data_IF_580225803536
#
_entry.id   IF_580225803536
#
_cell.length_a   1.000
_cell.length_b   1.000
_cell.length_c   1.000
_cell.angle_alpha   90.00
_cell.angle_beta   90.00
_cell.angle_gamma   90.00
#
_symmetry.space_group_name_H-M   'P 1'
#
loop_
_entity.id
_entity.type
_entity.pdbx_description
1 polymer ?
#
# COMPACT_ATOMS: atom_id res chain seq x y z
N UNK A 1 -14.38 23.99 -9.64
CA UNK A 1 -14.87 22.55 -9.03
C UNK A 1 -15.07 21.51 -10.00
N UNK A 2 -13.65 20.40 -9.62
CA UNK A 2 -14.17 19.54 -10.08
C UNK A 2 -14.71 18.85 -10.70
N UNK A 3 -15.54 18.15 -11.22
CA UNK A 3 -16.30 17.14 -11.74
C UNK A 3 -15.68 15.75 -11.62
N UNK A 4 -15.98 14.72 -10.61
CA UNK A 4 -15.90 13.57 -10.51
C UNK A 4 -16.29 12.33 -11.49
N UNK A 5 -15.58 11.58 -11.73
CA UNK A 5 -16.36 10.20 -12.21
C UNK A 5 -17.07 9.51 -11.45
N UNK A 6 -16.71 9.24 -10.46
CA UNK A 6 -17.17 8.00 -9.05
C UNK A 6 -17.76 8.92 -8.30
N UNK A 7 -19.02 8.76 -7.94
CA UNK A 7 -19.78 9.63 -6.96
C UNK A 7 -20.47 8.95 -5.64
N UNK A 8 -20.37 9.79 -4.68
CA UNK A 8 -20.95 9.29 -3.79
C UNK A 8 -22.62 9.13 -3.19
N UNK A 9 -23.61 8.87 -3.84
CA UNK A 9 -25.04 9.18 -3.17
C UNK A 9 -25.14 8.70 -2.16
N UNK A 10 -24.74 7.06 -2.15
CA UNK A 10 -24.60 6.65 -1.20
C UNK A 10 -23.34 5.79 -0.31
N UNK A 11 -23.19 5.33 0.69
CA UNK A 11 -22.22 4.56 1.30
C UNK A 11 -22.75 3.22 1.63
N UNK A 12 -22.27 2.37 0.72
CA UNK A 12 -22.41 0.85 0.86
C UNK A 12 -21.21 0.10 -0.06
N UNK A 13 -21.70 -1.31 0.12
CA UNK A 13 -21.04 -2.17 -0.76
C UNK A 13 -21.36 -1.90 -2.40
N UNK A 14 -22.55 -2.17 -2.40
CA UNK A 14 -23.20 -1.70 -3.80
C UNK A 14 -22.76 -0.35 -5.04
N UNK A 15 -22.67 0.75 -4.28
CA UNK A 15 -21.84 1.88 -4.61
C UNK A 15 -20.09 1.23 -4.52
N UNK A 16 -19.46 0.38 -3.66
CA UNK A 16 -18.35 0.14 -4.43
C UNK A 16 -18.30 -0.46 -4.85
N UNK A 17 -19.30 -1.57 -5.01
CA UNK A 17 -18.84 -2.18 -6.37
C UNK A 17 -19.00 -1.64 -8.07
N UNK A 18 -20.25 -1.12 -7.75
CA UNK A 18 -20.46 -0.62 -9.39
C UNK A 18 -19.13 0.66 -9.46
N UNK A 19 -18.98 1.35 -8.87
CA UNK A 19 -17.25 2.26 -8.89
C UNK A 19 -16.18 1.16 -9.37
N UNK A 20 -16.12 0.34 -8.86
CA UNK A 20 -15.17 -0.41 -8.82
C UNK A 20 -15.04 -1.68 -10.39
N UNK A 21 -16.16 -1.87 -10.64
CA UNK A 21 -17.11 -2.22 -12.34
C UNK A 21 -16.66 -0.84 -13.52
N UNK A 22 -17.62 0.41 -13.11
CA UNK A 22 -16.82 1.51 -13.29
C UNK A 22 -15.22 1.54 -13.82
N UNK A 23 -14.72 1.05 -13.27
CA UNK A 23 -13.18 1.48 -13.05
C UNK A 23 -12.81 0.32 -14.44
N UNK A 24 -13.25 -0.86 -14.48
CA UNK A 24 -12.89 -1.94 -14.90
C UNK A 24 -13.24 -1.84 -16.55
N UNK A 25 -14.80 -1.30 -16.58
CA UNK A 25 -15.19 -1.58 -17.53
C UNK A 25 -14.57 0.12 -18.71
N UNK A 26 -13.86 1.63 -17.77
CA UNK A 26 -13.56 1.91 -18.38
C UNK A 26 -12.05 1.57 -19.11
N UNK A 27 -11.00 0.54 -18.18
CA UNK A 27 -10.28 0.57 -18.70
C UNK A 27 -10.11 -0.38 -19.94
N UNK A 28 -11.41 -1.35 -19.67
CA UNK A 28 -11.70 -2.35 -21.24
C UNK A 28 -11.79 -1.29 -22.42
N UNK A 29 -12.77 -0.62 -22.30
CA UNK A 29 -13.13 0.44 -22.94
C UNK A 29 -11.62 1.77 -23.62
N UNK A 30 -11.03 1.51 -22.78
CA UNK A 30 -9.74 2.14 -23.23
C UNK A 30 -8.73 1.48 -23.79
N UNK A 31 -8.63 0.39 -23.73
CA UNK A 31 -7.92 -0.50 -24.43
C UNK A 31 -8.18 -2.49 -23.74
N UNK A 32 -8.91 -3.25 -24.45
CA UNK A 32 -8.78 -4.45 -23.98
C UNK A 32 -7.51 -4.82 -23.83
N UNK A 33 -6.22 -4.83 -24.29
CA UNK A 33 -5.20 -5.23 -24.17
C UNK A 33 -4.81 -5.16 -22.89
N UNK A 34 -4.94 -4.12 -22.30
CA UNK A 34 -4.29 -3.26 -20.87
C UNK A 34 -5.42 -4.24 -19.75
N UNK A 35 -6.93 -4.14 -20.04
CA UNK A 35 -7.56 -4.95 -19.58
C UNK A 35 -7.09 -6.44 -19.11
N UNK A 36 -6.71 -6.70 -20.56
CA UNK A 36 -6.49 -8.50 -20.43
C UNK A 36 -5.37 -8.83 -19.53
N UNK A 37 -4.47 -7.99 -19.62
CA UNK A 37 -3.22 -7.84 -19.19
C UNK A 37 -3.21 -7.85 -17.31
N UNK A 38 -3.94 -6.82 -16.89
CA UNK A 38 -4.45 -6.84 -15.86
C UNK A 38 -5.32 -7.54 -15.13
N UNK A 39 -6.33 -8.38 -15.84
CA UNK A 39 -6.99 -9.54 -15.54
C UNK A 39 -6.35 -10.68 -15.56
N UNK A 40 -4.79 -11.06 -16.11
CA UNK A 40 -3.82 -12.00 -16.18
C UNK A 40 -3.06 -11.95 -14.84
N UNK A 41 -2.69 -10.70 -14.62
CA UNK A 41 -1.90 -10.54 -13.46
C UNK A 41 -2.33 -10.72 -12.35
N UNK A 42 -3.36 -10.14 -11.66
CA UNK A 42 -4.29 -10.03 -11.15
C UNK A 42 -5.10 -11.44 -10.29
N UNK A 43 -5.80 -11.88 -11.87
CA UNK A 43 -6.53 -13.39 -11.44
C UNK A 43 -5.98 -14.39 -11.63
N UNK A 44 -5.32 -14.58 -12.55
CA UNK A 44 -5.08 -15.53 -13.11
C UNK A 44 -3.15 -16.61 -12.98
N UNK A 45 -2.33 -15.15 -12.43
CA UNK A 45 -1.16 -15.51 -12.27
C UNK A 45 -0.47 -16.71 -13.27
N UNK A 46 -0.01 -17.75 -13.00
CA UNK A 46 1.07 -18.54 -13.66
C UNK A 46 -0.12 -19.65 -14.96
N UNK A 47 -1.10 -18.95 -15.15
CA UNK A 47 -1.92 -20.04 -15.80
C UNK A 47 -1.88 -19.05 -17.25
N UNK A 48 -2.24 -19.96 -18.13
CA UNK A 48 -2.10 -19.59 -19.43
C UNK A 48 -3.76 -19.09 -19.61
N UNK A 49 -3.62 -17.65 -19.38
CA UNK A 49 -4.85 -17.00 -19.81
C UNK A 49 -4.63 -15.91 -21.26
N UNK A 50 -5.15 -16.45 -22.00
CA UNK A 50 -5.12 -15.97 -23.51
C UNK A 50 -6.42 -15.61 -23.87
N UNK A 51 -7.29 -14.80 -23.46
CA UNK A 51 -8.73 -14.27 -24.30
C UNK A 51 -8.93 -13.96 -25.15
N UNK A 52 -7.57 -13.64 -26.26
CA UNK A 52 -7.68 -13.01 -27.72
C UNK A 52 -7.90 -14.28 -28.89
N UNK A 53 -8.60 -13.70 -29.43
CA UNK A 53 -9.07 -14.84 -30.80
C UNK A 53 -7.86 -15.11 -30.87
N UNK A 54 -7.78 -16.85 -31.49
CA UNK A 54 -7.07 -17.63 -32.45
C UNK A 54 -7.53 -18.09 -33.12
N UNK A 55 -6.77 -18.19 -34.38
CA UNK A 55 -6.74 -18.18 -35.88
C UNK A 55 -6.34 -20.18 -35.91
N UNK A 56 -6.97 -20.91 -36.19
CA UNK A 56 -6.33 -22.55 -36.12
C UNK A 56 -6.33 -22.40 -37.29
N UNK A 57 -5.76 -23.17 -38.23
CA UNK A 57 -6.10 -23.85 -39.42
C UNK A 57 -6.10 -25.33 -39.41
N UNK A 58 -6.74 -26.11 -40.03
CA UNK A 58 -6.90 -27.36 -39.92
C UNK A 58 -7.44 -28.05 -38.50
N UNK A 59 -7.87 -27.51 -37.96
CA UNK A 59 -8.31 -27.87 -36.60
C UNK A 59 -8.91 -29.31 -36.64
N UNK A 60 -8.46 -30.05 -36.17
CA UNK A 60 -8.63 -31.54 -35.99
C UNK A 60 -9.53 -32.05 -35.12
N UNK A 61 -10.82 -32.21 -35.26
CA UNK A 61 -11.56 -32.64 -34.04
C UNK A 61 -11.85 -34.07 -34.35
N UNK A 62 -12.65 -35.07 -33.18
CA UNK A 62 -12.71 -36.42 -33.75
C UNK A 62 -13.53 -36.94 -34.61
N UNK A 63 -14.57 -35.73 -35.26
CA UNK A 63 -15.59 -36.29 -36.27
C UNK A 63 -15.63 -35.17 -37.68
N UNK A 64 -14.58 -34.18 -37.46
CA UNK A 64 -14.42 -33.32 -38.78
C UNK A 64 -12.99 -32.94 -38.73
N UNK A 65 -12.63 -32.31 -39.86
CA UNK A 65 -11.46 -31.29 -39.84
C UNK A 65 -12.07 -30.08 -40.33
N UNK A 66 -11.90 -28.81 -39.81
CA UNK A 66 -12.92 -27.83 -40.98
C UNK A 66 -11.13 -26.74 -41.61
N UNK A 67 -11.83 -26.68 -42.49
CA UNK A 67 -10.02 -25.53 -43.04
C UNK A 67 -9.46 -24.52 -42.25
N UNK A 68 -10.33 -24.13 -41.61
CA UNK A 68 -10.21 -22.82 -40.50
C UNK A 68 -10.99 -23.07 -39.31
N UNK A 69 -10.67 -22.36 -38.27
CA UNK A 69 -11.65 -22.05 -37.08
C UNK A 69 -10.75 -20.73 -36.03
N UNK A 70 -12.07 -20.05 -36.05
CA UNK A 70 -11.81 -19.12 -35.27
C UNK A 70 -12.97 -18.82 -33.91
N UNK A 71 -12.09 -18.44 -32.88
CA UNK A 71 -12.70 -19.24 -31.56
C UNK A 71 -11.36 -18.24 -30.31
N UNK A 72 -12.50 -17.68 -29.15
CA UNK A 72 -12.08 -17.14 -28.16
C UNK A 72 -12.34 -17.45 -26.95
N UNK A 73 -11.41 -18.20 -25.87
CA UNK A 73 -11.85 -18.92 -24.53
C UNK A 73 -13.11 -17.60 -23.64
N UNK A 74 -13.96 -18.98 -23.31
CA UNK A 74 -14.56 -17.85 -22.58
C UNK A 74 -14.29 -17.60 -21.13
N UNK A 75 -14.39 -16.79 -20.27
CA UNK A 75 -14.19 -16.55 -19.04
C UNK A 75 -15.64 -15.61 -18.34
N UNK A 76 -15.44 -15.81 -17.01
CA UNK A 76 -15.86 -15.55 -15.83
C UNK A 76 -15.35 -15.16 -14.65
N UNK A 77 -15.48 -14.04 -14.42
CA UNK A 77 -15.43 -13.46 -13.12
C UNK A 77 -16.84 -13.04 -12.13
N UNK A 78 -16.84 -13.68 -11.04
CA UNK A 78 -17.91 -12.94 -9.94
C UNK A 78 -17.36 -12.40 -8.70
N UNK A 79 -17.90 -10.96 -8.71
CA UNK A 79 -17.05 -10.24 -7.52
C UNK A 79 -17.95 -10.49 -6.13
N UNK A 80 -17.34 -10.75 -5.03
CA UNK A 80 -18.63 -10.34 -4.20
C UNK A 80 -17.39 -9.03 -3.52
N UNK A 81 -18.29 -8.10 -2.95
CA UNK A 81 -17.59 -7.18 -2.20
C UNK A 81 -18.12 -6.70 -0.45
N UNK A 82 -17.38 -6.68 -0.08
CA UNK A 82 -17.69 -6.36 1.32
C UNK A 82 -16.51 -4.68 1.87
N UNK A 83 -17.22 -4.31 2.44
CA UNK A 83 -16.86 -2.55 2.93
C UNK A 83 -15.35 -3.14 3.86
N UNK A 84 -15.57 -4.33 4.87
CA UNK A 84 -14.53 -4.85 5.59
C UNK A 84 -14.73 -6.64 5.81
N UNK A 85 -13.67 -7.22 6.21
CA UNK A 85 -13.48 -8.87 5.96
C UNK A 85 -14.93 -9.56 6.74
N UNK A 86 -15.59 -9.43 6.39
CA UNK A 86 -17.38 -9.89 6.46
C UNK A 86 -17.72 -10.64 5.30
N UNK A 87 -17.16 -11.34 4.88
CA UNK A 87 -17.19 -12.16 4.29
C UNK A 87 -18.18 -13.77 5.00
N UNK A 88 -18.90 -14.25 4.23
CA UNK A 88 -19.85 -15.69 4.52
C UNK A 88 -19.95 -17.02 3.94
N UNK A 89 -19.09 -17.54 4.24
CA UNK A 89 -19.16 -18.84 3.22
C UNK A 89 -19.95 -18.84 2.91
N UNK A 90 -21.47 -19.11 3.26
CA UNK A 90 -22.33 -19.55 2.78
C UNK A 90 -22.55 -19.18 1.26
N UNK A 91 -22.94 -17.43 1.73
CA UNK A 91 -22.88 -16.64 0.35
C UNK A 91 -21.85 -16.90 -0.59
N UNK A 92 -20.79 -17.34 -0.49
CA UNK A 92 -19.42 -17.14 -1.40
C UNK A 92 -19.87 -18.40 -2.23
N UNK A 93 -20.39 -19.67 -1.40
CA UNK A 93 -20.80 -21.14 -2.04
C UNK A 93 -21.91 -20.92 -2.83
N UNK A 94 -22.85 -20.55 -2.48
CA UNK A 94 -23.79 -19.99 -3.55
C UNK A 94 -23.61 -19.33 -4.85
N UNK A 95 -22.94 -18.46 -4.67
CA UNK A 95 -22.20 -17.89 -6.07
C UNK A 95 -21.60 -18.91 -6.82
N UNK A 96 -21.33 -19.77 -6.54
CA UNK A 96 -20.17 -20.36 -7.31
C UNK A 96 -21.17 -21.31 -8.11
N UNK A 97 -22.46 -21.27 -8.34
CA UNK A 97 -23.36 -22.13 -8.79
C UNK A 97 -24.27 -21.47 -9.92
N UNK A 98 -23.40 -19.68 -9.84
CA UNK A 98 -23.39 -19.35 -11.49
C UNK A 98 -22.78 -19.51 -12.33
N UNK A 99 -21.38 -20.29 -12.22
CA UNK A 99 -20.78 -20.86 -13.22
C UNK A 99 -21.34 -21.98 -14.12
N UNK A 100 -20.86 -22.41 -15.26
CA UNK A 100 -21.41 -23.16 -15.88
C UNK A 100 -20.03 -23.65 -17.14
N UNK A 101 -20.23 -23.27 -18.47
CA UNK A 101 -19.18 -23.98 -19.01
C UNK A 101 -18.16 -23.28 -19.38
N UNK A 102 -17.59 -21.82 -18.88
CA UNK A 102 -16.81 -20.68 -19.01
C UNK A 102 -15.65 -21.90 -18.78
N UNK A 103 -14.77 -21.68 -19.75
CA UNK A 103 -12.99 -22.07 -19.55
C UNK A 103 -12.63 -21.34 -18.48
N UNK A 104 -12.60 -20.45 -18.23
CA UNK A 104 -11.95 -19.46 -16.76
C UNK A 104 -12.78 -19.54 -15.83
N UNK A 105 -12.61 -19.71 -14.80
CA UNK A 105 -13.78 -19.03 -13.60
C UNK A 105 -12.90 -18.78 -12.41
N UNK A 106 -13.48 -17.48 -12.04
CA UNK A 106 -12.70 -16.74 -10.62
C UNK A 106 -14.09 -16.48 -9.93
N UNK A 107 -13.85 -16.38 -8.36
CA UNK A 107 -14.48 -15.79 -7.71
C UNK A 107 -13.60 -14.96 -7.10
N UNK A 108 -13.69 -13.67 -6.94
CA UNK A 108 -13.01 -12.35 -6.27
C UNK A 108 -13.76 -12.06 -5.36
N UNK A 109 -13.12 -12.03 -4.28
CA UNK A 109 -13.32 -11.54 -2.85
C UNK A 109 -12.73 -10.33 -2.80
N UNK A 110 -13.55 -9.15 -3.05
CA UNK A 110 -13.08 -7.69 -2.41
C UNK A 110 -13.00 -7.03 -1.49
N UNK A 111 -12.64 -6.52 -0.17
CA UNK A 111 -12.54 -5.26 0.58
C UNK A 111 -11.31 -4.74 0.87
N UNK A 112 -11.38 -3.66 2.09
CA UNK A 112 -10.64 -2.80 2.31
C UNK A 112 -9.17 -3.91 2.85
N UNK A 113 -9.45 -4.59 3.34
CA UNK A 113 -8.29 -5.17 3.57
C UNK A 113 -8.59 -6.78 3.38
N UNK A 114 -7.47 -7.76 3.27
CA UNK A 114 -7.07 -9.23 2.81
C UNK A 114 -8.27 -9.65 4.28
N UNK A 115 -8.48 -10.96 4.00
CA UNK A 115 -9.41 -11.84 4.57
C UNK A 115 -8.18 -12.47 5.77
N UNK A 116 -8.56 -13.13 6.86
CA UNK A 116 -7.69 -13.43 7.62
C UNK A 116 -7.38 -14.54 7.27
N UNK A 117 -6.03 -15.61 7.69
CA UNK A 117 -5.53 -16.79 7.24
C UNK A 117 -6.25 -17.53 6.95
N UNK A 118 -6.84 -18.30 8.56
CA UNK A 118 -7.67 -18.83 9.26
C UNK A 118 -9.35 -18.91 8.02
N UNK A 119 -10.03 -17.80 8.04
CA UNK A 119 -10.84 -17.69 7.09
C UNK A 119 -10.67 -18.01 5.72
N UNK A 120 -9.49 -17.54 5.13
CA UNK A 120 -9.43 -17.60 3.94
C UNK A 120 -9.10 -19.16 3.59
N UNK A 121 -8.48 -19.74 4.25
CA UNK A 121 -8.35 -21.19 4.31
C UNK A 121 -9.84 -22.07 4.41
N UNK A 122 -10.49 -21.80 5.64
CA UNK A 122 -11.97 -22.56 5.62
C UNK A 122 -13.00 -22.27 4.32
N UNK A 123 -12.46 -21.03 3.62
CA UNK A 123 -13.39 -20.52 2.03
C UNK A 123 -12.64 -21.45 0.96
N UNK A 124 -11.45 -21.45 0.88
CA UNK A 124 -10.57 -22.22 0.07
C UNK A 124 -11.16 -23.54 -0.21
N UNK A 125 -10.71 -24.42 1.28
CA UNK A 125 -11.23 -25.21 1.53
C UNK A 125 -12.98 -25.89 0.75
N UNK A 126 -13.61 -25.07 1.39
CA UNK A 126 -15.32 -25.25 0.55
C UNK A 126 -15.30 -24.90 -0.77
N UNK A 127 -14.09 -24.15 -1.41
CA UNK A 127 -13.97 -24.20 -2.67
C UNK A 127 -13.56 -25.03 -3.59
N UNK A 128 -12.50 -25.82 -2.81
CA UNK A 128 -12.00 -26.89 -2.94
C UNK A 128 -12.76 -28.09 -3.36
N UNK A 129 -13.96 -28.44 -2.53
CA UNK A 129 -15.16 -29.66 -2.13
C UNK A 129 -15.68 -29.15 -3.10
N UNK A 130 -16.39 -27.83 -3.11
CA UNK A 130 -17.54 -27.84 -4.20
C UNK A 130 -16.79 -27.78 -5.84
N UNK A 131 -15.53 -27.75 -5.91
CA UNK A 131 -14.50 -28.08 -7.61
C UNK A 131 -14.81 -29.44 -7.67
N UNK A 132 -14.37 -30.48 -6.76
CA UNK A 132 -14.36 -31.64 -6.61
C UNK A 132 -15.88 -32.48 -6.98
N UNK A 133 -16.68 -32.12 -6.31
CA UNK A 133 -17.60 -32.31 -6.38
C UNK A 133 -18.80 -32.03 -8.00
N UNK A 134 -18.39 -31.27 -8.46
CA UNK A 134 -18.93 -30.91 -9.64
C UNK A 134 -18.44 -30.14 -10.76
N UNK A 135 -17.39 -31.63 -10.64
CA UNK A 135 -16.44 -31.57 -11.19
C UNK A 135 -15.64 -30.01 -12.51
N UNK A 136 -15.95 -29.25 -11.71
CA UNK A 136 -15.18 -27.92 -11.69
C UNK A 136 -14.29 -27.45 -11.48
N UNK A 137 -12.97 -26.24 -11.92
CA UNK A 137 -12.22 -25.76 -12.00
C UNK A 137 -12.26 -24.27 -11.70
N UNK A 138 -12.79 -23.62 -10.46
CA UNK A 138 -13.30 -22.06 -10.15
C UNK A 138 -12.16 -21.83 -9.08
N UNK A 139 -11.16 -20.68 -9.06
CA UNK A 139 -10.06 -20.14 -8.40
C UNK A 139 -10.82 -18.80 -7.62
N UNK A 140 -10.60 -19.24 -6.43
CA UNK A 140 -10.67 -17.76 -5.79
C UNK A 140 -9.33 -16.74 -5.36
N UNK A 141 -9.55 -15.58 -5.05
CA UNK A 141 -8.87 -14.64 -5.51
C UNK A 141 -9.38 -13.47 -4.42
N UNK A 142 -8.79 -13.66 -3.26
CA UNK A 142 -9.13 -12.53 -2.36
C UNK A 142 -7.99 -11.73 -2.52
N UNK A 143 -8.21 -9.95 -2.63
CA UNK A 143 -7.97 -8.76 -2.97
C UNK A 143 -8.51 -7.89 -2.67
N UNK A 144 -7.96 -6.73 -2.62
CA UNK A 144 -8.51 -5.36 -1.90
C UNK A 144 -8.39 -4.08 -2.81
N UNK A 145 -9.30 -3.08 -2.86
CA UNK A 145 -9.12 -1.99 -3.48
C UNK A 145 -7.97 -1.19 -3.77
N UNK A 146 -7.19 -1.42 -2.78
CA UNK A 146 -5.86 -0.96 -2.72
C UNK A 146 -4.97 -1.87 -4.05
N UNK A 147 -4.98 -2.67 -3.95
CA UNK A 147 -4.23 -4.01 -4.96
C UNK A 147 -4.64 -3.95 -6.26
N UNK A 148 -6.07 -3.71 -6.31
CA UNK A 148 -6.82 -3.62 -7.65
C UNK A 148 -6.36 -2.49 -7.96
N UNK A 149 -6.32 -1.37 -7.72
CA UNK A 149 -6.23 0.04 -8.04
C UNK A 149 -4.56 0.22 -8.48
N UNK A 150 -3.66 -0.78 -7.57
CA UNK A 150 -2.16 -1.02 -8.06
C UNK A 150 -2.05 -1.65 -9.50
N UNK A 151 -2.96 -2.74 -9.63
CA UNK A 151 -3.04 -3.63 -10.87
C UNK A 151 -3.37 -2.98 -12.03
N UNK A 152 -4.35 -2.19 -12.01
CA UNK A 152 -5.04 -1.23 -13.24
C UNK A 152 -3.80 0.20 -13.19
N UNK A 153 -2.94 0.27 -12.16
CA UNK A 153 -1.34 1.46 -12.40
C UNK A 153 -0.65 0.45 -12.99
N UNK A 154 -0.27 -0.96 -12.47
CA UNK A 154 1.13 -1.46 -13.29
C UNK A 154 1.01 -1.91 -15.01
N UNK A 155 -0.21 -2.06 -15.35
CA UNK A 155 -0.90 -1.40 -16.72
C UNK A 155 -0.57 -0.30 -17.82
N UNK A 156 -0.92 0.83 -16.77
CA UNK A 156 -0.33 1.92 -17.50
C UNK A 156 0.70 2.24 -17.60
N UNK A 157 0.96 3.27 -18.51
CA UNK A 157 2.19 4.21 -19.13
C UNK A 157 1.77 5.49 -19.08
N UNK A 158 3.12 5.80 -19.28
CA UNK A 158 3.32 7.56 -18.67
C UNK A 158 2.50 8.22 -20.16
N UNK A 159 1.77 7.69 -21.44
CA UNK A 159 0.76 8.10 -22.80
C UNK A 159 -0.61 7.99 -22.46
N UNK A 160 -0.91 7.06 -21.19
CA UNK A 160 -2.40 6.49 -20.44
C UNK A 160 -3.20 7.68 -19.88
N UNK A 161 -2.56 9.26 -20.45
CA UNK A 161 -3.29 10.51 -19.46
C UNK A 161 -4.97 10.36 -19.38
N UNK A 162 -5.52 9.92 -20.17
CA UNK A 162 -7.19 9.76 -19.86
C UNK A 162 -7.27 8.43 -18.91
N UNK A 163 -6.98 7.77 -19.22
CA UNK A 163 -7.02 6.12 -17.99
C UNK A 163 -6.44 6.75 -16.72
N UNK A 164 -5.11 7.45 -16.74
CA UNK A 164 -4.69 7.47 -15.64
C UNK A 164 -5.62 8.76 -14.81
N UNK A 165 -6.25 9.87 -15.24
CA UNK A 165 -6.82 10.51 -14.72
C UNK A 165 -8.58 10.33 -14.01
N UNK A 166 -8.68 8.79 -14.83
CA UNK A 166 -9.93 8.05 -14.54
C UNK A 166 -9.50 7.45 -12.98
N UNK A 167 -8.41 6.34 -12.89
CA UNK A 167 -7.54 5.70 -11.91
C UNK A 167 -7.44 6.84 -10.55
N UNK A 168 -6.60 7.75 -10.77
CA UNK A 168 -6.37 8.85 -10.19
C UNK A 168 -7.96 8.95 -9.27
N UNK A 169 -9.13 9.49 -10.21
CA UNK A 169 -10.31 10.28 -9.42
C UNK A 169 -10.89 8.57 -8.74
N UNK A 170 -10.79 7.35 -9.06
CA UNK A 170 -10.96 6.46 -8.07
C UNK A 170 -10.25 6.06 -7.14
N UNK A 171 -8.90 5.93 -6.82
CA UNK A 171 -8.59 6.46 -5.65
C UNK A 171 -9.08 7.11 -4.86
N UNK A 172 -9.29 8.45 -5.23
CA UNK A 172 -9.50 9.69 -4.76
C UNK A 172 -11.19 9.23 -3.63
N UNK A 173 -11.81 8.49 -4.54
CA UNK A 173 -13.07 8.11 -4.47
C UNK A 173 -12.83 7.17 -3.16
N UNK A 174 -11.92 5.98 -3.38
CA UNK A 174 -11.55 5.07 -2.39
C UNK A 174 -11.43 5.57 -0.70
N UNK A 175 -10.52 6.62 -0.94
CA UNK A 175 -9.52 7.29 0.01
C UNK A 175 -11.27 7.77 0.95
N UNK A 176 -12.06 8.58 0.36
CA UNK A 176 -12.74 8.96 0.88
C UNK A 176 -13.92 8.58 1.41
N UNK A 177 -14.35 7.08 1.13
CA UNK A 177 -14.96 6.26 1.21
C UNK A 177 -14.22 4.95 2.68
N UNK A 178 -12.83 5.45 2.74
CA UNK A 178 -12.24 4.16 3.93
C UNK A 178 -12.32 3.19 3.16
N UNK A 179 -12.19 2.50 2.02
CA UNK A 179 -11.77 1.52 1.02
C UNK A 179 -10.62 1.20 0.91
N UNK A 180 -9.80 2.34 1.08
CA UNK A 180 -7.84 2.18 0.52
C UNK A 180 -8.06 2.85 2.13
N UNK A 181 -7.19 2.80 2.64
CA UNK A 181 -6.55 2.90 4.52
C UNK A 181 -5.45 4.23 4.22
N UNK A 182 -5.65 5.10 4.04
CA UNK A 182 -4.68 6.38 4.08
C UNK A 182 -4.04 6.52 5.19
N UNK A 183 -2.61 5.44 4.85
CA UNK A 183 -1.94 5.63 6.27
C UNK A 183 -1.93 6.42 7.05
N UNK A 184 -2.65 6.96 8.45
CA UNK A 184 -2.29 8.10 9.30
C UNK A 184 -1.01 8.85 9.25
N UNK A 185 -0.37 8.33 8.95
CA UNK A 185 1.15 8.44 8.95
C UNK A 185 1.64 9.81 8.31
N UNK A 186 1.16 10.06 7.48
CA UNK A 186 1.26 11.54 6.68
C UNK A 186 1.31 12.59 7.73
N UNK A 187 0.17 12.43 8.55
CA UNK A 187 -0.24 13.74 9.59
C UNK A 187 0.96 13.24 11.16
N UNK A 188 1.57 12.09 11.34
CA UNK A 188 2.02 12.05 12.19
C UNK A 188 3.56 11.88 12.40
N UNK A 189 3.94 12.88 13.56
CA UNK A 189 5.39 13.32 13.71
C UNK A 189 5.74 12.67 15.20
N UNK A 190 6.48 11.58 14.93
CA UNK A 190 7.26 10.70 16.14
C UNK A 190 8.48 11.81 16.76
N UNK A 191 8.32 12.01 18.24
CA UNK A 191 9.62 12.71 18.76
C UNK A 191 10.50 11.66 19.13
N UNK A 192 11.62 11.91 18.76
CA UNK A 192 12.84 10.97 19.41
C UNK A 192 13.31 11.89 20.34
N UNK A 193 13.97 11.21 21.03
CA UNK A 193 14.61 11.78 22.10
C UNK A 193 16.37 11.59 21.70
N UNK A 194 17.09 12.71 21.19
CA UNK A 194 18.54 13.02 20.75
C UNK A 194 19.69 14.00 21.43
N UNK A 195 19.37 14.07 22.61
CA UNK A 195 20.20 14.60 23.69
C UNK A 195 21.69 14.71 23.41
N UNK A 196 22.85 13.86 22.67
CA UNK A 196 23.75 13.37 22.82
C UNK A 196 24.21 13.76 21.17
N UNK A 197 23.27 12.99 20.69
CA UNK A 197 23.91 12.86 19.31
C UNK A 197 22.73 13.67 18.24
N UNK A 198 22.24 15.12 19.11
CA UNK A 198 21.32 15.69 18.35
C UNK A 198 22.03 16.56 17.12
N UNK A 199 23.36 17.42 17.01
CA UNK A 199 24.37 17.82 16.62
C UNK A 199 24.38 17.19 14.90
N UNK A 200 25.03 15.91 15.41
CA UNK A 200 24.88 14.78 14.05
C UNK A 200 23.68 14.22 13.48
N UNK A 201 22.66 14.59 14.16
CA UNK A 201 21.17 14.21 13.62
C UNK A 201 20.75 15.25 12.81
N UNK A 202 21.30 16.33 13.10
CA UNK A 202 20.98 17.81 12.36
C UNK A 202 22.16 17.88 11.09
N UNK A 203 23.34 17.70 11.06
CA UNK A 203 24.15 17.70 10.06
C UNK A 203 24.06 16.90 9.29
N UNK A 204 23.88 15.93 9.25
CA UNK A 204 23.95 14.57 8.33
C UNK A 204 22.30 13.94 8.07
N UNK A 205 21.25 14.98 8.57
CA UNK A 205 19.98 15.20 8.34
C UNK A 205 19.36 12.83 8.25
N UNK A 206 19.91 12.44 9.55
CA UNK A 206 19.89 11.04 9.84
C UNK A 206 19.72 11.00 11.41
N UNK A 207 18.46 10.23 11.76
CA UNK A 207 18.40 9.54 13.26
C UNK A 207 18.28 8.06 13.18
N UNK A 208 18.73 7.77 13.87
CA UNK A 208 18.87 6.02 14.08
C UNK A 208 18.52 5.73 15.87
N UNK A 209 18.17 4.41 15.68
CA UNK A 209 17.15 3.90 16.95
C UNK A 209 17.75 2.60 16.71
N UNK A 210 18.11 1.63 17.87
CA UNK A 210 17.72 0.14 17.64
C UNK A 210 17.00 -0.77 17.40
N UNK A 211 17.13 -1.94 16.48
CA UNK A 211 16.10 -2.12 15.63
C UNK A 211 14.87 -2.86 16.12
N UNK A 212 15.30 -3.52 17.80
CA UNK A 212 14.49 -3.82 18.64
C UNK A 212 13.34 -3.03 19.21
N UNK A 213 13.23 -1.71 18.90
CA UNK A 213 12.14 -0.64 19.32
C UNK A 213 11.61 -0.28 18.42
N UNK A 214 9.71 -0.98 18.33
CA UNK A 214 9.29 -0.60 17.63
C UNK A 214 8.58 0.88 17.93
N UNK A 215 8.24 0.68 16.54
CA UNK A 215 7.37 2.17 16.01
C UNK A 215 5.98 1.96 15.10
N UNK A 216 5.19 3.17 15.39
CA UNK A 216 3.93 3.14 14.62
C UNK A 216 4.28 3.97 13.20
N UNK A 217 3.70 3.83 12.18
CA UNK A 217 3.74 4.58 11.01
C UNK A 217 4.16 6.15 11.06
N UNK A 218 4.55 6.91 10.79
CA UNK A 218 5.40 8.23 10.73
C UNK A 218 5.64 8.93 9.80
N UNK A 219 5.33 9.89 9.20
CA UNK A 219 5.86 10.46 7.87
C UNK A 219 7.08 11.84 8.16
N UNK A 220 6.70 12.69 9.53
CA UNK A 220 7.89 12.81 10.29
C UNK A 220 8.52 13.03 11.55
N UNK A 221 10.05 12.86 11.37
CA UNK A 221 10.73 12.47 12.55
C UNK A 221 11.12 13.93 12.99
N UNK A 222 10.74 14.30 15.04
CA UNK A 222 11.39 15.27 15.26
C UNK A 222 12.62 14.65 16.24
N UNK A 223 13.17 16.04 16.79
CA UNK A 223 14.32 15.39 16.98
C UNK A 223 14.07 16.53 18.96
N UNK A 224 14.16 15.77 20.02
CA UNK A 224 14.02 16.76 21.29
C UNK A 224 15.29 16.75 21.94
N UNK A 225 15.48 18.28 22.85
CA UNK A 225 16.53 18.30 23.17
C UNK A 225 16.36 19.62 24.53
N UNK A 226 16.33 19.62 25.78
CA UNK A 226 16.28 20.75 26.57
C UNK A 226 14.97 21.19 27.00
N UNK A 227 14.16 20.26 26.79
CA UNK A 227 12.17 20.25 26.90
C UNK A 227 11.57 21.23 25.91
N UNK A 228 12.40 21.11 24.60
CA UNK A 228 11.58 21.50 23.44
C UNK A 228 12.01 20.45 22.15
N UNK A 229 11.19 20.47 21.32
CA UNK A 229 11.22 19.83 20.03
C UNK A 229 12.34 21.05 19.02
N UNK A 230 12.91 20.47 19.02
CA UNK A 230 14.51 21.43 18.43
C UNK A 230 14.22 21.45 16.86
N UNK A 231 13.90 20.34 16.29
CA UNK A 231 14.16 20.29 14.77
C UNK A 231 13.18 19.37 14.40
N UNK A 232 12.26 19.66 13.02
CA UNK A 232 11.31 18.19 12.79
C UNK A 232 12.24 18.49 11.04
N UNK A 233 12.07 16.63 10.13
CA UNK A 233 12.10 16.88 9.41
C UNK A 233 11.29 15.26 8.57
N UNK A 234 11.31 15.82 7.42
CA UNK A 234 10.19 14.57 6.26
C UNK A 234 11.02 13.48 5.92
N UNK A 235 10.30 12.35 6.43
CA UNK A 235 11.36 10.71 6.17
C UNK A 235 10.91 10.59 4.42
N UNK A 236 12.02 10.20 3.81
CA UNK A 236 12.50 9.67 2.96
C UNK A 236 13.15 8.63 2.51
N UNK A 237 13.72 7.88 3.33
CA UNK A 237 13.54 6.59 3.82
C UNK A 237 13.99 5.67 5.20
N UNK A 238 13.54 4.33 5.33
CA UNK A 238 13.79 4.45 6.66
C UNK A 238 14.54 2.64 6.38
N UNK A 239 15.54 2.61 6.79
CA UNK A 239 16.66 0.99 6.57
C UNK A 239 17.39 0.76 7.86
N UNK A 240 17.02 -0.28 7.84
CA UNK A 240 17.60 -1.60 8.70
C UNK A 240 19.30 -1.61 8.59
N UNK A 241 20.06 -1.91 9.80
CA UNK A 241 21.48 -2.82 9.17
C UNK A 241 21.71 -3.00 10.41
N UNK A 242 22.31 -4.62 10.24
CA UNK A 242 22.85 -5.38 10.84
C UNK A 242 24.06 -6.00 10.87
N UNK A 243 24.94 -5.79 11.41
CA UNK A 243 26.24 -6.10 11.36
C UNK A 243 26.10 -8.37 11.41
N UNK A 244 26.47 -8.69 10.69
CA UNK A 244 26.52 -10.17 10.50
C UNK A 244 27.98 -10.82 9.80
N UNK A 245 28.90 -11.26 10.55
CA UNK A 245 29.97 -12.02 10.50
C UNK A 245 31.08 -10.60 10.16
N UNK A 246 31.04 -9.36 10.64
CA UNK A 246 32.03 -8.49 10.14
C UNK A 246 31.14 -8.13 8.96
N UNK A 247 30.02 -7.96 8.11
CA UNK A 247 29.47 -7.47 7.43
C UNK A 247 27.82 -6.63 7.42
N UNK A 248 28.21 -5.42 6.75
CA UNK A 248 26.35 -5.06 7.18
C UNK A 248 25.38 -5.66 6.09
N UNK A 249 24.69 -6.33 6.91
CA UNK A 249 23.38 -6.98 6.10
C UNK A 249 22.46 -5.49 6.04
N UNK A 250 21.77 -4.83 4.94
CA UNK A 250 20.51 -4.08 4.80
C UNK A 250 19.24 -4.14 4.21
N UNK A 251 18.16 -3.84 4.84
CA UNK A 251 17.35 -4.28 4.31
C UNK A 251 16.03 -2.50 4.30
N UNK A 252 15.71 -2.47 3.39
CA UNK A 252 15.23 -1.02 3.01
C UNK A 252 13.52 -1.54 3.22
N UNK A 253 13.20 -0.79 4.28
CA UNK A 253 11.49 -0.81 4.91
C UNK A 253 10.99 0.56 4.47
N UNK A 254 11.73 1.81 3.68
CA UNK A 254 10.51 2.42 2.87
C UNK A 254 11.71 3.31 2.23
N UNK A 255 11.49 3.67 0.83
CA UNK A 255 12.50 4.93 0.09
C UNK A 255 13.56 3.99 -0.26
N UNK A 256 14.29 4.45 -0.86
CA UNK A 256 15.40 3.53 -1.60
C UNK A 256 17.18 3.48 -0.77
N UNK A 257 17.87 2.24 -0.81
CA UNK A 257 19.00 2.73 -0.53
C UNK A 257 20.31 3.20 -0.85
N UNK A 258 20.58 4.32 -1.42
CA UNK A 258 21.66 4.81 -2.07
C UNK A 258 23.68 4.80 -1.18
N UNK A 259 24.12 4.48 -2.73
CA UNK A 259 25.88 4.77 -1.71
C UNK A 259 25.82 5.61 -0.88
N UNK A 260 24.99 7.03 -0.97
CA UNK A 260 25.38 7.92 0.11
C UNK A 260 24.89 7.64 1.20
N UNK A 261 23.84 6.75 1.38
CA UNK A 261 23.11 6.42 2.34
C UNK A 261 24.04 5.26 3.31
N UNK A 262 24.38 4.46 2.49
CA UNK A 262 25.28 3.51 3.24
C UNK A 262 26.58 4.49 3.90
N UNK A 263 27.00 5.36 3.61
CA UNK A 263 28.69 5.99 4.38
C UNK A 263 27.71 6.83 4.83
N UNK A 264 26.66 7.59 5.26
CA UNK A 264 25.97 7.67 6.07
C UNK A 264 25.43 7.11 7.22
N UNK A 265 25.00 5.82 6.72
CA UNK A 265 24.66 4.65 7.77
C UNK A 265 26.54 4.22 8.89
N UNK A 266 27.17 4.24 8.26
CA UNK A 266 28.89 4.09 8.59
C UNK A 266 29.28 5.81 9.62
N UNK A 267 29.12 6.38 8.93
CA UNK A 267 29.27 7.21 9.52
C UNK A 267 28.16 7.40 11.00
N UNK A 268 27.06 7.31 11.08
CA UNK A 268 26.66 6.97 12.15
C UNK A 268 26.48 6.19 13.13
N UNK A 269 27.00 5.21 12.40
CA UNK A 269 27.88 3.86 13.55
C UNK A 269 29.08 4.23 14.09
N UNK A 270 29.58 5.10 13.40
CA UNK A 270 31.30 5.89 14.68
C UNK A 270 30.88 6.71 15.16
N UNK A 271 29.67 7.41 15.11
CA UNK A 271 28.94 8.69 15.80
C UNK A 271 28.36 7.72 16.87
N UNK A 272 27.57 6.84 16.62
CA UNK A 272 26.75 6.05 17.74
C UNK A 272 28.16 5.53 18.69
N UNK A 273 29.34 5.08 18.34
CA UNK A 273 30.61 4.81 19.28
C UNK A 273 31.21 5.42 20.27
N UNK A 274 31.48 6.39 19.51
CA UNK A 274 31.96 7.57 20.16
C UNK A 274 30.72 8.38 21.18
N UNK A 275 29.20 7.88 20.73
CA UNK A 275 28.29 8.54 21.86
C UNK A 275 28.08 7.39 23.02
N UNK A 276 28.58 6.52 23.13
CA UNK A 276 28.20 5.14 23.98
C UNK A 276 27.34 4.30 23.24
N UNK A 277 26.65 4.33 21.61
CA UNK A 277 26.30 3.09 21.75
C UNK A 277 26.43 2.37 20.85
N UNK A 278 26.18 1.08 21.04
CA UNK A 278 26.12 0.18 20.53
C UNK A 278 24.98 -0.54 19.02
N UNK A 279 25.79 -0.22 18.18
CA UNK A 279 24.52 -0.05 16.22
C UNK A 279 25.20 -1.69 15.80
N UNK A 280 25.07 -2.17 16.59
CA UNK A 280 25.40 -4.02 15.58
C UNK A 280 23.98 -4.29 14.56
N UNK A 281 22.91 -3.37 15.13
CA UNK A 281 21.47 -3.58 14.76
C UNK A 281 20.66 -2.42 14.79
N UNK A 282 20.68 -1.52 13.60
CA UNK A 282 20.03 -0.43 14.17
C UNK A 282 18.96 -0.58 12.98
N UNK A 283 18.15 0.94 13.18
CA UNK A 283 17.29 1.41 12.21
C UNK A 283 17.48 3.10 11.80
N UNK A 284 17.81 3.44 10.57
CA UNK A 284 18.07 4.77 10.15
C UNK A 284 16.95 4.83 9.48
N UNK A 285 16.44 6.16 9.96
CA UNK A 285 15.60 6.92 9.36
C UNK A 285 16.37 8.52 8.77
N UNK A 286 15.78 8.48 7.39
CA UNK A 286 16.84 9.48 6.41
C UNK A 286 15.60 10.59 6.32
N UNK A 287 16.07 12.00 6.62
CA UNK A 287 14.86 12.89 6.06
C UNK A 287 15.45 13.90 4.94
N UNK A 288 14.37 14.76 4.81
CA UNK A 288 14.73 15.24 3.43
C UNK A 288 15.81 16.70 3.91
N UNK A 289 15.48 17.34 5.31
CA UNK A 289 16.07 18.03 6.20
C UNK A 289 15.42 17.98 7.09
N UNK A 290 16.38 18.25 8.28
CA UNK A 290 15.78 18.70 9.57
C UNK A 290 15.85 20.35 9.66
N UNK A 291 14.30 21.15 9.61
CA UNK A 291 14.29 22.28 9.96
C UNK A 291 13.76 22.41 11.53
N UNK A 292 15.00 23.83 11.91
CA UNK A 292 14.68 24.32 12.76
C UNK A 292 13.32 24.53 13.67
N UNK A 293 12.84 24.17 14.78
CA UNK A 293 11.89 24.61 15.67
C UNK A 293 11.83 25.19 17.40
N UNK A 294 10.94 25.38 17.37
CA UNK A 294 10.83 25.48 19.07
C UNK A 294 9.31 25.15 19.54
N UNK A 295 8.82 23.76 19.67
CA UNK A 295 7.85 23.10 20.27
C UNK A 295 7.75 22.91 21.23
N UNK A 296 7.86 23.61 22.54
CA UNK A 296 8.35 23.98 23.95
C UNK A 296 7.32 22.64 24.36
N UNK A 297 7.98 22.33 25.50
CA UNK A 297 7.07 21.48 26.25
C UNK A 297 6.66 22.34 27.88
N UNK A 298 5.67 22.38 27.81
CA UNK A 298 4.78 23.09 29.48
C UNK A 298 5.26 22.07 30.80
N UNK A 299 4.82 21.17 30.91
CA UNK A 299 5.39 20.22 32.13
C UNK A 299 6.51 20.07 32.15
N UNK A 300 6.96 20.37 33.81
CA UNK A 300 7.82 20.28 34.23
C UNK A 300 8.65 18.75 34.24
N UNK A 301 8.65 17.82 33.79
CA UNK A 301 9.16 16.33 33.95
C UNK A 301 9.94 15.91 32.12
N UNK A 302 10.80 15.75 32.09
CA UNK A 302 10.88 14.87 31.11
C UNK A 302 10.74 13.99 30.33
N UNK A 303 10.07 13.73 28.90
CA UNK A 303 9.45 12.53 28.22
C UNK A 303 10.51 11.54 28.74
N UNK A 304 9.72 9.99 29.08
CA UNK A 304 10.65 9.05 29.14
C UNK A 304 11.11 8.24 27.94
N UNK A 305 10.85 9.07 26.93
CA UNK A 305 10.57 8.05 25.32
C UNK A 305 10.09 9.20 24.71
N UNK A 306 9.96 8.27 23.36
CA UNK A 306 8.88 8.61 22.14
C UNK A 306 7.77 8.99 21.85
N UNK A 307 7.24 10.21 21.86
CA UNK A 307 5.96 10.65 21.80
C UNK A 307 5.20 10.52 19.71
N UNK A 308 4.01 10.29 20.22
CA UNK A 308 3.49 10.84 18.64
C UNK A 308 2.59 11.72 18.78
N UNK A 309 2.81 12.80 17.76
CA UNK A 309 1.81 14.07 17.59
C UNK A 309 1.22 14.31 16.68
N UNK A 310 -0.19 14.36 16.09
CA UNK A 310 -0.98 14.51 14.76
C UNK A 310 -0.81 15.95 14.61
N UNK A 311 -0.02 15.98 13.35
CA UNK A 311 0.36 18.09 12.92
C UNK A 311 -1.27 18.43 12.58
N UNK A 312 -2.09 17.73 12.10
CA UNK A 312 -3.49 18.42 11.62
C UNK A 312 -3.89 18.89 12.85
N UNK A 313 -4.10 18.11 14.01
CA UNK A 313 -4.41 18.76 15.38
C UNK A 313 -3.73 19.74 16.12
N UNK A 314 -2.34 19.62 16.09
CA UNK A 314 -1.35 20.55 16.28
C UNK A 314 -1.47 21.55 15.79
N UNK A 315 -1.55 21.68 14.55
CA UNK A 315 -1.60 23.16 13.46
C UNK A 315 -2.71 23.65 13.33
N UNK A 316 -4.52 22.50 13.58
CA UNK A 316 -5.27 23.38 13.45
C UNK A 316 -5.65 23.25 12.29
N UNK A 317 -5.24 22.35 11.10
CA UNK A 317 -5.48 22.34 9.83
C UNK A 317 -5.83 21.05 9.57
N UNK A 318 -6.34 20.93 8.44
CA UNK A 318 -6.99 19.25 7.59
C UNK A 318 -5.98 18.82 6.57
N UNK A 319 -4.91 19.94 6.18
CA UNK A 319 -3.48 19.58 4.81
C UNK A 319 -2.12 20.23 5.90
N UNK A 320 -1.30 19.69 5.80
CA UNK A 320 -0.12 19.91 6.27
C UNK A 320 0.47 20.79 4.93
N UNK A 321 1.47 21.93 5.41
CA UNK A 321 2.38 22.62 4.32
C UNK A 321 3.13 22.47 4.03
N UNK A 322 4.16 22.65 3.54
CA UNK A 322 5.77 21.97 3.76
C UNK A 322 6.70 21.76 5.11
N UNK A 323 7.75 20.65 5.05
CA UNK A 323 8.11 20.51 6.07
C UNK A 323 8.87 21.99 7.16
N UNK A 324 9.23 22.92 6.36
CA UNK A 324 9.48 24.19 6.74
C UNK A 324 8.77 24.78 7.47
N UNK A 325 7.93 24.80 6.73
CA UNK A 325 6.44 25.79 7.24
C UNK A 325 5.94 24.92 8.14
N UNK A 326 5.97 24.18 8.82
CA UNK A 326 5.64 22.95 9.50
C UNK A 326 6.43 23.24 10.68
N UNK A 327 7.94 23.25 10.78
CA UNK A 327 8.79 23.64 11.81
C UNK A 327 8.68 25.68 12.20
N UNK A 328 8.40 26.31 11.11
CA UNK A 328 7.87 27.68 12.06
C UNK A 328 6.25 27.56 12.52
N UNK A 329 5.18 26.83 11.90
CA UNK A 329 3.86 27.16 12.71
C UNK A 329 4.30 26.13 14.15
N UNK A 330 4.88 25.26 14.22
CA UNK A 330 5.32 24.33 15.58
C UNK A 330 5.90 25.26 16.65
N UNK A 331 6.66 26.97 16.24
CA UNK A 331 7.55 27.67 17.16
C UNK A 331 6.67 28.41 18.16
N UNK A 332 5.35 28.26 17.25
CA UNK A 332 3.99 29.00 18.14
C UNK A 332 2.83 28.34 19.16
N UNK A 333 3.61 26.82 19.16
CA UNK A 333 2.81 25.77 20.17
C UNK A 333 3.67 25.43 21.07
N UNK A 334 2.58 24.75 22.39
CA UNK A 334 3.38 24.02 23.21
C UNK A 334 2.36 22.78 23.56
N UNK A 335 3.35 22.20 23.88
CA UNK A 335 3.07 20.37 24.19
C UNK A 335 3.07 19.88 26.03
N UNK A 336 2.13 19.22 26.09
CA UNK A 336 2.37 18.31 27.60
C UNK A 336 1.75 19.18 28.62
#
# INVERSE_FOLDING_TARGET
MKIHYFQRYHKGEDVATANTMLLLSRLYSYSSNKFFQFLKEQFFGDMEFEPELSFVLQDAGEKSVPDATIKQPSFMLVVETKLTDWFYKEQLINHLSKFKNEEYKVLITLSSELMKADKKQLIDAAIHNYNAEHQMYIIHVNTTFEALAQGVQDVLTDRDYEMQEVLDDYIDYCHRDSLIVVPDSWKKMRMQLSGTTFDFNIAENVYYDNINRGFSAHDYLSLYKQKSIRAVGKIEAIITAVLKNGVLQYNVERGELTESRKELIDKAIENGKQSGYVLDAARYFFVDKFYETDFAKKSPRAPMGSRMFDLTDVLGTSTLPDTKQIAELLKNKTWG
#
